data_IF_482992398986
#
_entry.id   IF_482992398986
#
_cell.length_a   1.000
_cell.length_b   1.000
_cell.length_c   1.000
_cell.angle_alpha   90.00
_cell.angle_beta   90.00
_cell.angle_gamma   90.00
#
_symmetry.space_group_name_H-M   'P 1'
#
loop_
_entity.id
_entity.type
_entity.pdbx_description
1 polymer ?
#
# COMPACT_ATOMS: atom_id res chain seq x y z
N UNK A 1 -4.31 -7.74 29.67
CA UNK A 1 -3.70 -7.08 28.37
C UNK A 1 -4.60 -6.12 27.86
N UNK A 2 -5.83 -7.03 27.59
CA UNK A 2 -6.79 -6.34 26.36
C UNK A 2 -7.77 -5.68 28.09
N UNK A 3 -8.25 -6.17 29.29
CA UNK A 3 -8.05 -5.88 30.59
C UNK A 3 -7.94 -4.00 30.88
N UNK A 4 -6.27 -4.38 31.13
CA UNK A 4 -5.62 -3.37 31.28
C UNK A 4 -5.98 -1.96 30.29
N UNK A 5 -5.62 -2.12 29.10
CA UNK A 5 -6.31 -0.96 28.50
C UNK A 5 -7.85 -0.79 28.89
N UNK A 6 -8.74 -1.43 28.58
CA UNK A 6 -10.06 -1.28 29.01
C UNK A 6 -10.34 -0.25 30.33
N UNK A 7 -9.46 -0.71 31.24
CA UNK A 7 -9.13 -0.22 32.73
C UNK A 7 -8.72 1.35 32.40
N UNK A 8 -7.84 1.74 31.72
CA UNK A 8 -7.16 2.77 31.58
C UNK A 8 -7.46 3.62 30.66
N UNK A 9 -8.59 3.05 29.56
CA UNK A 9 -9.59 4.16 28.58
C UNK A 9 -10.66 4.56 29.66
N UNK A 10 -11.27 3.45 30.33
CA UNK A 10 -12.27 3.42 31.37
C UNK A 10 -12.07 4.18 32.46
N UNK A 11 -10.84 4.85 33.11
CA UNK A 11 -10.96 5.41 34.80
C UNK A 11 -9.78 6.36 34.31
N UNK A 12 -8.30 5.81 33.81
CA UNK A 12 -7.43 7.29 33.79
C UNK A 12 -7.21 8.10 32.54
N UNK A 13 -8.10 7.86 31.52
CA UNK A 13 -8.54 8.60 30.53
C UNK A 13 -9.83 8.68 29.98
N UNK A 14 -10.59 8.49 31.45
CA UNK A 14 -12.35 9.34 30.77
C UNK A 14 -12.47 10.28 30.59
N UNK A 15 -11.72 11.35 31.13
CA UNK A 15 -11.62 13.12 30.76
C UNK A 15 -11.72 12.88 29.06
N UNK A 16 -10.54 12.67 28.89
CA UNK A 16 -9.67 12.63 27.73
C UNK A 16 -9.92 11.37 26.44
N UNK A 17 -11.34 10.67 26.47
CA UNK A 17 -11.31 9.28 25.40
C UNK A 17 -12.86 9.81 25.81
N UNK A 18 -13.31 9.70 24.24
CA UNK A 18 -14.73 9.61 24.61
C UNK A 18 -15.40 8.48 23.70
N UNK A 19 -16.33 7.48 24.30
CA UNK A 19 -16.75 6.33 23.43
C UNK A 19 -18.41 6.27 22.50
N UNK A 20 -17.95 5.82 21.38
CA UNK A 20 -19.49 5.80 20.54
C UNK A 20 -19.19 4.66 19.39
N UNK A 21 -20.50 4.10 19.49
CA UNK A 21 -20.58 3.57 18.35
C UNK A 21 -19.09 1.84 18.60
N UNK A 22 -19.05 1.34 19.41
CA UNK A 22 -17.95 1.01 19.29
C UNK A 22 -16.20 1.31 19.12
N UNK A 23 -16.50 2.66 19.15
CA UNK A 23 -15.24 3.37 18.53
C UNK A 23 -14.97 4.55 19.82
N UNK A 24 -13.29 4.64 19.83
CA UNK A 24 -12.62 5.46 20.89
C UNK A 24 -12.17 6.51 20.28
N UNK A 25 -12.29 7.77 20.70
CA UNK A 25 -11.46 8.79 19.94
C UNK A 25 -11.70 9.80 20.77
N UNK A 26 -10.62 10.84 20.93
CA UNK A 26 -10.21 12.15 21.89
C UNK A 26 -11.57 12.51 21.68
N UNK A 27 -11.66 13.53 23.15
CA UNK A 27 -13.30 14.35 23.26
C UNK A 27 -13.50 15.98 22.46
N UNK A 28 -14.11 16.06 21.95
CA UNK A 28 -14.98 16.91 20.60
C UNK A 28 -14.01 16.57 19.34
N UNK A 29 -13.94 15.16 18.97
CA UNK A 29 -13.96 14.45 17.97
C UNK A 29 -14.69 13.95 17.34
N UNK A 30 -16.38 13.85 17.85
CA UNK A 30 -17.34 13.22 17.37
C UNK A 30 -17.32 13.04 16.28
N UNK A 31 -17.44 13.93 15.37
CA UNK A 31 -17.43 13.94 13.72
C UNK A 31 -16.61 13.07 12.86
N UNK A 32 -15.48 12.31 13.84
CA UNK A 32 -14.78 11.49 13.15
C UNK A 32 -15.08 10.32 13.22
N UNK A 33 -16.44 9.86 14.02
CA UNK A 33 -16.99 8.60 13.77
C UNK A 33 -18.12 8.47 12.19
N UNK A 34 -18.93 9.62 12.36
CA UNK A 34 -20.17 9.79 10.81
C UNK A 34 -18.70 9.74 10.12
N UNK A 35 -17.68 10.63 9.94
CA UNK A 35 -16.60 10.45 8.69
C UNK A 35 -15.99 9.14 9.01
N UNK A 36 -16.10 8.28 9.55
CA UNK A 36 -15.15 6.59 9.78
C UNK A 36 -16.51 5.98 8.62
N UNK A 37 -17.52 5.83 9.11
CA UNK A 37 -18.62 5.41 8.62
C UNK A 37 -18.48 5.57 7.46
N UNK A 38 -18.64 6.99 6.97
CA UNK A 38 -19.03 7.14 5.47
C UNK A 38 -17.81 6.85 4.42
N UNK A 39 -16.27 6.70 5.23
CA UNK A 39 -15.30 6.40 4.58
C UNK A 39 -15.25 4.53 4.32
N UNK A 40 -15.84 4.02 5.46
CA UNK A 40 -16.28 3.13 5.23
C UNK A 40 -16.87 2.53 4.16
N UNK A 41 -17.59 2.99 3.81
CA UNK A 41 -18.71 2.76 2.56
C UNK A 41 -17.62 2.69 1.64
N UNK A 42 -17.05 4.01 1.21
CA UNK A 42 -16.64 4.44 -0.21
C UNK A 42 -15.20 3.09 -0.28
N UNK A 43 -14.53 2.95 0.73
CA UNK A 43 -13.12 2.15 0.77
C UNK A 43 -14.01 0.46 0.34
N UNK A 44 -15.21 0.09 1.07
CA UNK A 44 -15.63 -1.45 0.54
C UNK A 44 -16.06 -1.40 -1.31
N UNK A 45 -16.53 -0.27 -1.51
CA UNK A 45 -16.92 -0.48 -2.62
C UNK A 45 -15.80 -0.27 -4.18
N UNK A 46 -14.26 0.60 -3.28
CA UNK A 46 -13.29 0.40 -3.67
C UNK A 46 -12.99 -1.09 -3.67
N UNK A 47 -12.55 -1.82 -2.45
CA UNK A 47 -12.16 -3.03 -2.53
C UNK A 47 -13.30 -4.07 -3.46
N UNK A 48 -14.26 -4.58 -3.50
CA UNK A 48 -15.12 -4.88 -4.35
C UNK A 48 -14.77 -4.45 -6.07
N UNK A 49 -14.37 -3.30 -6.22
CA UNK A 49 -13.89 -3.27 -7.67
C UNK A 49 -12.59 -3.64 -8.00
N UNK A 50 -11.61 -3.57 -6.72
CA UNK A 50 -9.85 -4.00 -6.88
C UNK A 50 -10.14 -5.57 -6.87
N UNK A 51 -11.67 -6.59 -6.19
CA UNK A 51 -11.34 -7.86 -6.21
C UNK A 51 -11.83 -8.10 -7.56
N UNK A 52 -12.34 -7.38 -8.68
CA UNK A 52 -12.66 -7.47 -9.75
C UNK A 52 -12.07 -7.21 -11.07
N UNK A 53 -10.83 -6.05 -10.61
CA UNK A 53 -9.69 -6.19 -11.49
C UNK A 53 -8.20 -6.92 -10.92
N UNK A 54 -7.81 -7.20 -10.10
CA UNK A 54 -6.38 -7.88 -9.33
C UNK A 54 -6.84 -9.17 -9.45
N UNK A 55 -8.12 -9.63 -10.32
CA UNK A 55 -8.02 -11.15 -10.65
C UNK A 55 -7.42 -11.16 -12.13
N UNK A 56 -7.30 -10.29 -12.72
CA UNK A 56 -6.10 -10.34 -14.56
C UNK A 56 -5.00 -10.49 -13.79
N UNK A 57 -4.28 -9.70 -12.81
CA UNK A 57 -2.86 -9.68 -12.59
C UNK A 57 -2.14 -10.66 -12.34
N UNK A 58 -3.08 -12.00 -12.15
CA UNK A 58 -2.49 -13.47 -11.79
C UNK A 58 -1.93 -14.09 -13.46
N UNK A 59 -2.32 -13.52 -14.11
CA UNK A 59 -1.92 -13.63 -15.75
C UNK A 59 -0.58 -13.18 -15.98
N UNK A 60 -0.50 -11.99 -15.33
CA UNK A 60 1.15 -11.02 -15.66
C UNK A 60 2.22 -11.68 -15.37
N UNK A 61 3.04 -11.65 -16.16
CA UNK A 61 4.49 -12.52 -15.98
C UNK A 61 5.33 -11.50 -14.74
N UNK A 62 6.35 -11.91 -14.28
CA UNK A 62 7.12 -11.35 -13.18
C UNK A 62 6.75 -10.81 -11.78
N UNK A 63 4.92 -10.67 -12.07
CA UNK A 63 4.76 -10.67 -10.68
C UNK A 63 4.55 -11.44 -9.42
N UNK A 64 5.42 -11.12 -8.34
CA UNK A 64 5.14 -12.17 -7.18
C UNK A 64 4.48 -11.86 -5.95
N UNK A 65 3.98 -10.46 -6.06
CA UNK A 65 2.83 -10.04 -4.95
C UNK A 65 2.14 -8.44 -5.01
N UNK A 66 1.12 -9.13 -5.15
CA UNK A 66 0.75 -7.69 -5.01
C UNK A 66 -0.30 -7.47 -3.84
N UNK A 67 -0.39 -6.14 -2.89
CA UNK A 67 -1.03 -5.66 -1.98
C UNK A 67 -1.67 -4.50 -2.69
N UNK A 68 -2.86 -3.67 -1.67
CA UNK A 68 -3.44 -2.74 -1.53
C UNK A 68 -2.54 -2.10 -0.80
N UNK A 69 -2.41 -0.55 -1.06
CA UNK A 69 -2.06 0.45 -0.09
C UNK A 69 -2.73 1.35 0.44
N UNK A 70 -2.26 2.45 0.93
CA UNK A 70 -2.61 3.77 1.20
C UNK A 70 -4.25 3.88 2.15
N UNK A 71 -4.57 4.53 1.73
CA UNK A 71 -5.87 5.09 2.18
C UNK A 71 -6.54 3.74 2.66
N UNK A 72 -6.75 3.32 1.59
CA UNK A 72 -8.24 2.44 1.37
C UNK A 72 -7.70 1.12 1.96
N UNK A 73 -6.64 0.70 2.19
CA UNK A 73 -5.53 -0.49 3.24
C UNK A 73 -6.09 -0.20 4.92
N UNK A 74 -6.39 1.17 5.09
CA UNK A 74 -6.89 1.82 6.09
C UNK A 74 -8.44 2.31 6.04
N UNK A 75 -9.05 1.22 5.01
CA UNK A 75 -10.40 1.36 5.30
C UNK A 75 -10.96 3.13 5.70
N UNK A 76 -10.13 4.01 4.82
CA UNK A 76 -10.30 4.92 5.26
C UNK A 76 -9.96 5.99 3.67
N UNK A 77 -11.07 5.50 2.64
CA UNK A 77 -10.49 6.22 1.38
C UNK A 77 -11.94 7.51 1.34
N UNK A 78 -11.93 8.42 0.70
CA UNK A 78 -12.87 9.71 0.37
C UNK A 78 -12.89 9.07 -1.08
N UNK A 79 -14.02 9.99 -1.71
CA UNK A 79 -14.68 10.06 -3.20
C UNK A 79 -13.54 10.51 -3.99
N UNK A 80 -12.62 11.29 -3.77
CA UNK A 80 -11.91 10.91 -4.46
C UNK A 80 -10.36 10.40 -4.71
N UNK A 81 -10.33 9.60 -3.87
CA UNK A 81 -9.14 8.75 -3.44
C UNK A 81 -9.37 7.47 -4.60
N UNK A 82 -7.84 7.21 -5.05
CA UNK A 82 -7.73 6.32 -5.80
C UNK A 82 -7.33 4.66 -4.79
N UNK A 83 -7.21 3.97 -5.70
CA UNK A 83 -6.63 2.83 -5.17
C UNK A 83 -5.04 2.37 -5.28
N UNK A 84 -4.26 2.32 -4.06
CA UNK A 84 -2.98 2.36 -4.32
C UNK A 84 -2.42 1.03 -4.23
N UNK A 85 -1.73 0.50 -5.47
CA UNK A 85 -0.83 -0.98 -5.21
C UNK A 85 0.14 -0.75 -5.01
N UNK A 86 0.66 -2.05 -3.97
CA UNK A 86 2.36 -2.50 -3.82
C UNK A 86 2.52 -3.28 -4.53
N UNK A 87 3.46 -3.67 -5.12
CA UNK A 87 3.73 -4.95 -6.15
C UNK A 87 4.84 -5.37 -6.04
N UNK A 88 5.29 -6.45 -5.74
CA UNK A 88 6.95 -7.20 -5.82
C UNK A 88 6.78 -7.81 -6.80
N UNK A 89 7.76 -7.70 -7.73
CA UNK A 89 8.23 -8.14 -8.92
C UNK A 89 9.59 -8.96 -8.96
N UNK A 90 9.96 -10.01 -9.74
CA UNK A 90 10.96 -10.91 -9.69
C UNK A 90 12.12 -9.43 -9.85
N UNK A 91 13.28 -10.67 -9.62
CA UNK A 91 14.80 -9.89 -9.33
C UNK A 91 14.61 -9.05 -10.99
N UNK A 92 15.00 -8.22 -11.41
CA UNK A 92 16.03 -7.75 -12.74
C UNK A 92 14.43 -7.16 -13.36
N UNK A 93 13.38 -7.03 -13.23
CA UNK A 93 12.25 -7.43 -14.14
C UNK A 93 11.54 -6.58 -13.64
N UNK A 94 12.02 -5.38 -12.48
CA UNK A 94 10.71 -4.37 -12.25
C UNK A 94 10.01 -3.56 -13.26
N UNK A 95 10.94 -3.30 -14.66
CA UNK A 95 10.41 -2.40 -15.48
C UNK A 95 9.29 -2.85 -16.85
N UNK A 96 9.64 -4.35 -16.91
CA UNK A 96 9.37 -4.93 -17.31
C UNK A 96 7.71 -5.71 -17.21
N UNK A 97 7.59 -5.71 -15.66
CA UNK A 97 6.81 -5.94 -15.17
C UNK A 97 5.67 -4.32 -14.71
N UNK A 98 6.61 -3.32 -14.63
CA UNK A 98 5.92 -2.39 -14.50
C UNK A 98 4.60 -1.90 -15.40
N UNK A 99 5.58 -2.66 -16.94
CA UNK A 99 5.28 -1.97 -18.28
C UNK A 99 3.79 -2.84 -18.40
N UNK A 100 3.60 -4.21 -18.27
CA UNK A 100 2.66 -4.68 -18.50
C UNK A 100 1.42 -4.83 -17.30
N UNK A 101 1.49 -4.31 -15.97
CA UNK A 101 0.55 -3.87 -15.44
C UNK A 101 -0.37 -2.88 -15.92
N UNK A 102 0.71 -1.55 -16.01
CA UNK A 102 1.00 -0.41 -16.68
C UNK A 102 -0.46 -0.64 -17.80
N UNK A 103 -0.45 -1.10 -18.98
CA UNK A 103 -0.98 -1.80 -19.70
C UNK A 103 -2.00 -2.02 -20.14
N UNK A 104 -2.02 -3.15 -18.79
CA UNK A 104 -3.49 -3.81 -18.49
C UNK A 104 -4.46 -2.89 -17.68
N UNK A 105 -4.17 -1.87 -16.94
CA UNK A 105 -4.93 -0.95 -16.27
C UNK A 105 -5.24 -0.04 -17.23
N UNK A 106 -4.64 0.51 -17.71
CA UNK A 106 -4.94 1.32 -19.05
C UNK A 106 -5.25 0.67 -19.95
N UNK A 107 -5.70 -0.12 -20.64
CA UNK A 107 -6.55 -0.61 -21.66
C UNK A 107 -7.70 -1.46 -21.02
N UNK A 108 -7.85 -1.37 -19.91
CA UNK A 108 -9.16 -1.63 -18.92
C UNK A 108 -10.01 -0.22 -18.55
N UNK A 109 -8.92 0.95 -19.10
CA UNK A 109 -9.07 2.65 -18.34
C UNK A 109 -9.20 2.35 -17.12
N UNK A 110 -8.88 1.56 -16.25
CA UNK A 110 -8.32 1.87 -15.11
C UNK A 110 -7.87 2.45 -14.38
N UNK A 111 -6.43 2.68 -14.85
CA UNK A 111 -5.31 3.49 -14.32
C UNK A 111 -5.76 4.66 -14.00
N UNK A 112 -5.24 5.16 -13.01
CA UNK A 112 -5.01 7.03 -12.68
C UNK A 112 -3.76 7.63 -13.59
N UNK A 113 -4.50 8.60 -14.01
CA UNK A 113 -4.07 9.68 -14.96
C UNK A 113 -4.23 11.13 -14.94
N UNK A 114 -3.70 12.19 -14.93
CA UNK A 114 -4.01 13.67 -14.99
C UNK A 114 -4.77 13.59 -14.48
N UNK A 115 -6.42 14.30 -14.41
CA UNK A 115 -7.49 14.46 -13.65
C UNK A 115 -8.17 13.47 -13.18
N UNK A 116 -7.76 12.20 -13.88
CA UNK A 116 -9.06 10.92 -13.78
C UNK A 116 -8.06 9.96 -12.40
N UNK A 117 -8.51 10.53 -10.72
CA UNK A 117 -7.94 10.03 -10.13
C UNK A 117 -9.02 8.86 -8.89
N UNK A 118 -10.17 9.31 -8.71
CA UNK A 118 -11.31 8.97 -8.12
C UNK A 118 -11.45 7.26 -8.63
N UNK A 119 -11.45 6.38 -7.33
CA UNK A 119 -12.03 4.80 -7.87
C UNK A 119 -10.42 3.70 -9.03
N UNK A 120 -9.43 4.84 -9.28
CA UNK A 120 -8.39 4.29 -10.54
C UNK A 120 -7.38 3.54 -9.52
N UNK A 121 -6.73 2.82 -10.52
CA UNK A 121 -5.49 2.31 -9.98
C UNK A 121 -4.11 3.03 -10.16
N UNK A 122 -3.68 3.54 -8.98
CA UNK A 122 -2.56 3.92 -8.61
C UNK A 122 -1.26 2.93 -8.48
N UNK A 123 -0.11 3.01 -9.38
CA UNK A 123 0.46 1.93 -9.62
C UNK A 123 1.89 2.53 -8.56
N UNK A 124 1.81 2.46 -6.98
CA UNK A 124 2.18 3.87 -6.48
C UNK A 124 3.94 3.23 -6.07
N UNK A 125 4.06 1.95 -6.01
CA UNK A 125 4.81 1.42 -5.39
C UNK A 125 5.16 -0.24 -5.82
N UNK A 126 6.64 -0.26 -6.66
CA UNK A 126 7.40 -1.50 -7.03
C UNK A 126 8.35 -1.65 -6.55
N UNK A 127 8.35 -3.02 -5.73
CA UNK A 127 9.95 -3.71 -5.33
C UNK A 127 10.26 -4.96 -5.98
N UNK A 128 11.21 -5.03 -5.73
CA UNK A 128 12.04 -6.32 -6.82
C UNK A 128 12.09 -7.32 -5.73
N UNK A 129 12.33 -8.59 -5.78
CA UNK A 129 12.44 -9.61 -4.73
C UNK A 129 14.00 -10.11 -3.76
N UNK A 130 13.30 -9.57 -2.47
CA UNK A 130 14.73 -9.62 -1.92
C UNK A 130 15.18 -8.27 -1.13
N UNK A 131 14.55 -7.56 -2.15
CA UNK A 131 15.00 -5.91 -1.70
C UNK A 131 14.68 -5.59 -0.38
N UNK A 132 15.22 -4.41 -0.17
CA UNK A 132 14.99 -3.75 1.56
C UNK A 132 14.70 -2.70 1.18
N UNK A 133 13.48 -2.46 2.08
CA UNK A 133 13.23 -1.04 2.16
C UNK A 133 14.63 -0.21 3.15
N UNK A 134 15.27 0.20 2.53
CA UNK A 134 16.30 1.21 3.18
C UNK A 134 16.30 2.71 3.45
N UNK A 135 15.37 3.24 2.56
CA UNK A 135 15.10 4.90 2.92
C UNK A 135 13.47 5.44 3.30
N UNK A 136 13.72 5.88 4.17
CA UNK A 136 12.42 6.69 4.93
C UNK A 136 12.07 5.97 5.93
N UNK A 137 12.51 4.87 6.36
CA UNK A 137 11.85 4.36 7.55
C UNK A 137 11.86 4.98 8.64
N UNK A 138 9.96 5.16 8.85
CA UNK A 138 9.49 6.18 9.93
C UNK A 138 8.36 5.74 10.70
N UNK A 139 7.67 5.86 11.42
CA UNK A 139 6.61 5.74 12.22
C UNK A 139 5.64 5.61 11.09
N UNK A 140 5.21 6.45 10.04
CA UNK A 140 4.59 6.23 8.81
C UNK A 140 4.24 5.49 7.85
N UNK A 141 5.79 5.25 7.65
CA UNK A 141 6.18 3.99 6.81
C UNK A 141 5.86 2.84 7.26
N UNK A 142 6.21 2.53 8.05
CA UNK A 142 6.14 1.67 9.42
C UNK A 142 4.29 1.26 9.18
N UNK A 143 4.02 2.60 9.30
CA UNK A 143 1.92 2.53 9.44
C UNK A 143 1.65 1.67 7.70
N UNK A 144 2.30 2.60 7.31
CA UNK A 144 1.83 2.05 5.56
C UNK A 144 2.02 0.46 5.11
N UNK A 145 3.35 0.19 5.62
CA UNK A 145 3.44 -1.08 5.37
C UNK A 145 2.94 -2.31 6.32
N UNK A 146 2.55 -1.81 7.29
CA UNK A 146 1.58 -2.73 8.29
C UNK A 146 0.15 -2.79 8.23
N UNK A 147 -0.34 -1.67 7.44
CA UNK A 147 -1.31 -2.17 6.94
C UNK A 147 -2.05 -2.87 5.41
N UNK A 148 -0.60 -3.01 4.89
CA UNK A 148 -0.83 -3.26 3.35
C UNK A 148 -1.98 -4.63 3.57
N UNK A 149 -3.02 -4.82 2.36
CA UNK A 149 -3.73 -5.62 2.35
C UNK A 149 -3.34 -6.53 1.03
N UNK A 150 -2.86 -7.74 0.85
CA UNK A 150 -2.51 -8.65 0.15
C UNK A 150 -3.55 -9.37 -0.77
N UNK A 151 -3.42 -9.25 -2.13
CA UNK A 151 -4.12 -9.93 -2.82
C UNK A 151 -3.99 -10.59 -3.95
N UNK A 152 -2.35 -10.89 -3.78
CA UNK A 152 -1.96 -12.01 -4.79
C UNK A 152 -0.22 -12.28 -4.42
N UNK A 153 0.03 -14.13 -4.46
CA UNK A 153 1.55 -14.10 -3.84
C UNK A 153 1.59 -13.92 -2.12
N UNK A 154 1.11 -14.41 -1.32
CA UNK A 154 0.98 -14.49 -0.05
C UNK A 154 2.20 -14.59 0.73
N UNK A 155 2.71 -15.80 0.28
CA UNK A 155 4.33 -15.99 0.71
C UNK A 155 5.25 -14.98 0.28
N UNK A 156 5.25 -14.32 -1.16
CA UNK A 156 5.95 -13.39 -1.44
C UNK A 156 5.53 -11.96 -0.45
N UNK A 157 4.18 -11.82 0.05
CA UNK A 157 4.26 -10.88 0.68
C UNK A 157 4.70 -10.99 2.48
N UNK A 158 4.88 -12.52 2.61
CA UNK A 158 5.49 -12.67 4.35
C UNK A 158 6.44 -12.78 4.05
N UNK A 159 7.54 -13.03 3.04
CA UNK A 159 8.63 -12.56 2.51
C UNK A 159 8.83 -11.09 3.46
N UNK A 160 8.47 -10.53 2.56
CA UNK A 160 8.48 -8.64 2.43
C UNK A 160 8.87 -8.62 3.80
N UNK A 161 7.32 -8.90 4.61
CA UNK A 161 7.52 -8.47 6.25
C UNK A 161 8.07 -9.40 7.30
N UNK A 162 8.88 -10.29 6.72
CA UNK A 162 10.25 -10.80 7.60
C UNK A 162 11.30 -9.92 7.11
N UNK A 163 11.57 -9.77 6.26
CA UNK A 163 12.79 -8.89 5.70
C UNK A 163 12.48 -7.38 5.97
N UNK A 164 11.44 -6.77 6.31
CA UNK A 164 11.28 -5.28 7.00
C UNK A 164 11.29 -5.22 8.36
N UNK A 165 11.43 -6.39 9.32
CA UNK A 165 10.86 -6.52 10.35
C UNK A 165 11.21 -5.15 11.01
N UNK A 166 12.32 -4.13 10.95
CA UNK A 166 12.09 -2.78 11.39
C UNK A 166 11.30 -2.04 11.59
N UNK A 167 10.04 -2.54 11.19
CA UNK A 167 8.50 -2.09 11.39
C UNK A 167 7.91 -2.25 12.67
N UNK A 168 8.04 -3.04 13.58
CA UNK A 168 8.43 -3.36 14.80
C UNK A 168 8.81 -2.69 15.73
N UNK A 169 9.91 -1.90 15.03
CA UNK A 169 10.34 -0.84 15.80
C UNK A 169 9.69 0.38 16.21
N UNK A 170 8.72 0.26 15.08
CA UNK A 170 7.67 2.09 15.35
C UNK A 170 6.40 1.37 15.84
N UNK A 171 6.24 0.26 15.95
CA UNK A 171 4.78 -0.32 16.03
C UNK A 171 4.67 -1.02 17.06
N UNK A 172 4.10 -0.83 18.15
CA UNK A 172 3.94 -2.45 19.12
C UNK A 172 3.08 -3.24 19.02
N UNK A 173 3.32 -4.28 18.99
CA UNK A 173 2.56 -5.08 18.19
C UNK A 173 1.94 -5.43 16.96
N UNK A 174 2.62 -4.72 15.80
CA UNK A 174 1.93 -4.44 14.92
C UNK A 174 0.99 -5.87 14.14
N UNK A 175 -0.42 -5.50 14.00
CA UNK A 175 -1.33 -6.65 13.38
C UNK A 175 -0.94 -6.41 11.78
N UNK A 176 -0.82 -7.71 11.26
CA UNK A 176 -0.32 -8.20 9.69
C UNK A 176 -1.38 -8.58 9.09
N UNK A 177 -2.20 -7.91 7.85
CA UNK A 177 -2.92 -9.02 7.41
C UNK A 177 -2.27 -10.20 6.55
N UNK A 178 -2.11 -11.22 7.56
CA UNK A 178 -1.35 -12.28 6.26
C UNK A 178 -1.76 -13.21 5.74
N UNK A 179 -3.44 -12.75 5.47
CA UNK A 179 -4.27 -13.75 4.62
C UNK A 179 -4.72 -13.50 2.92
N UNK A 180 -4.73 -14.21 2.76
CA UNK A 180 -5.58 -13.99 1.20
C UNK A 180 -7.18 -14.48 1.37
N UNK A 181 -7.88 -14.52 2.42
CA UNK A 181 -8.88 -14.94 2.04
C UNK A 181 -9.97 -14.22 1.59
N UNK A 182 -9.83 -12.78 1.37
CA UNK A 182 -10.79 -11.60 1.46
C UNK A 182 -11.08 -11.58 -0.55
N UNK A 183 -9.22 -12.06 -0.80
CA UNK A 183 -8.98 -11.86 -2.52
C UNK A 183 -9.38 -13.41 -3.04
N UNK A 184 -8.76 -13.97 -2.75
CA UNK A 184 -8.86 -15.18 -2.74
C UNK A 184 -8.12 -15.76 -4.34
N UNK A 185 -7.35 -15.01 -5.01
CA UNK A 185 -6.86 -15.36 -5.89
C UNK A 185 -5.28 -16.06 -6.11
N UNK A 186 -4.66 -16.92 -6.47
CA UNK A 186 -3.70 -17.48 -6.67
C UNK A 186 -3.52 -17.24 -8.38
N UNK A 187 -1.19 -17.32 -8.72
CA UNK A 187 -0.77 -17.23 -10.25
C UNK A 187 -1.33 -17.64 -11.02
N UNK A 188 -1.41 -17.44 -11.66
CA UNK A 188 -1.82 -18.77 -12.74
C UNK A 188 -0.45 -19.47 -13.39
N UNK A 189 -0.90 -21.07 -13.72
CA UNK A 189 0.33 -21.57 -14.73
C UNK A 189 0.68 -20.96 -15.51
N UNK A 190 0.26 -20.07 -16.60
CA UNK A 190 -0.26 -19.50 -17.41
C UNK A 190 0.90 -18.26 -17.60
N UNK A 191 1.05 -17.98 -16.30
CA UNK A 191 1.94 -16.54 -16.30
C UNK A 191 3.55 -17.12 -16.24
N UNK A 192 3.69 -18.62 -15.80
CA UNK A 192 5.11 -19.06 -15.63
C UNK A 192 5.53 -19.78 -17.01
N UNK A 193 4.85 -20.40 -17.88
CA UNK A 193 4.58 -20.19 -19.56
C UNK A 193 4.89 -19.09 -19.92
N UNK A 194 4.26 -17.90 -19.94
CA UNK A 194 5.11 -16.46 -20.71
C UNK A 194 5.90 -16.17 -20.28
N UNK A 195 6.31 -16.18 -18.57
CA UNK A 195 7.90 -15.89 -18.28
C UNK A 195 9.03 -16.59 -19.18
N UNK A 196 8.79 -18.00 -19.13
CA UNK A 196 9.58 -18.85 -19.67
C UNK A 196 9.67 -18.80 -21.12
N UNK A 197 8.65 -17.80 -21.90
CA UNK A 197 8.79 -17.71 -23.36
C UNK A 197 10.02 -16.39 -23.60
N UNK A 198 9.21 -15.44 -22.46
CA UNK A 198 9.92 -14.29 -22.65
C UNK A 198 11.68 -13.95 -21.92
N UNK A 199 11.93 -15.18 -21.25
CA UNK A 199 13.14 -14.77 -20.52
C UNK A 199 14.27 -15.80 -21.52
N UNK A 200 13.29 -16.39 -22.21
CA UNK A 200 14.43 -16.96 -23.41
C UNK A 200 14.66 -16.12 -24.22
N UNK A 201 13.81 -15.72 -24.49
CA UNK A 201 14.04 -14.51 -25.78
C UNK A 201 14.89 -13.13 -25.78
N UNK A 202 13.80 -12.48 -24.92
CA UNK A 202 14.58 -10.44 -24.71
C UNK A 202 13.94 -10.09 -23.22
N UNK A 203 13.92 -10.93 -22.86
CA UNK A 203 13.10 -10.44 -21.38
C UNK A 203 13.85 -9.25 -20.76
N UNK A 204 15.83 -9.80 -20.66
CA UNK A 204 16.65 -8.83 -19.81
C UNK A 204 16.94 -7.37 -21.13
N UNK A 205 17.20 -7.88 -22.25
CA UNK A 205 17.16 -6.78 -22.88
C UNK A 205 16.08 -5.87 -22.71
N UNK A 206 14.55 -5.88 -23.54
CA UNK A 206 14.11 -5.04 -22.62
C UNK A 206 13.66 -4.79 -21.48
N UNK A 207 14.00 -5.50 -20.44
CA UNK A 207 13.66 -4.64 -19.10
C UNK A 207 14.67 -3.60 -19.19
N UNK A 208 15.87 -3.36 -19.51
CA UNK A 208 17.38 -2.39 -19.76
C UNK A 208 16.52 -1.58 -20.52
N UNK A 209 15.93 -1.81 -21.81
CA UNK A 209 15.83 -0.58 -22.34
C UNK A 209 14.02 -0.12 -22.43
N UNK A 210 13.20 -0.56 -21.25
CA UNK A 210 12.20 -0.31 -21.06
C UNK A 210 12.31 0.59 -19.72
N UNK A 211 14.13 0.19 -18.86
CA UNK A 211 14.56 1.14 -17.67
C UNK A 211 14.90 2.41 -17.95
N UNK A 212 15.86 2.14 -19.13
CA UNK A 212 15.86 3.72 -19.75
C UNK A 212 15.05 4.32 -20.32
N UNK A 213 14.07 4.07 -20.73
CA UNK A 213 13.08 4.36 -21.41
C UNK A 213 11.78 5.59 -20.31
N UNK A 214 11.39 4.53 -19.92
CA UNK A 214 11.02 4.82 -17.64
C UNK A 214 11.73 5.42 -17.06
N UNK A 215 12.69 5.52 -16.67
CA UNK A 215 13.68 6.44 -15.82
C UNK A 215 13.58 7.98 -16.79
N UNK A 216 14.25 7.84 -18.30
CA UNK A 216 13.57 9.61 -18.80
C UNK A 216 12.55 10.06 -18.50
N UNK A 217 10.98 9.24 -18.60
CA UNK A 217 9.83 9.64 -18.70
C UNK A 217 9.09 10.19 -16.92
N UNK A 218 9.96 9.63 -16.03
CA UNK A 218 9.55 9.49 -15.18
C UNK A 218 10.17 11.05 -14.21
N UNK A 219 9.13 11.97 -14.15
CA UNK A 219 9.82 13.47 -13.43
C UNK A 219 9.77 13.21 -11.73
N UNK A 220 11.48 13.08 -11.69
CA UNK A 220 11.79 13.68 -10.60
C UNK A 220 11.60 13.98 -9.37
N UNK A 221 10.64 14.31 -8.60
CA UNK A 221 10.06 15.14 -7.21
C UNK A 221 11.09 14.54 -6.33
N UNK A 222 11.05 15.40 -5.13
CA UNK A 222 10.97 15.31 -3.87
C UNK A 222 10.45 13.99 -3.18
N UNK A 223 11.48 12.87 -2.73
CA UNK A 223 10.20 12.03 -2.37
C UNK A 223 9.94 10.58 -3.29
N UNK A 224 10.34 10.82 -4.48
CA UNK A 224 10.15 9.74 -5.64
C UNK A 224 11.25 8.97 -5.70
N UNK A 225 11.21 7.81 -5.68
CA UNK A 225 12.45 6.62 -5.43
C UNK A 225 12.75 6.12 -6.66
N UNK A 226 13.61 6.15 -7.61
CA UNK A 226 13.87 5.27 -9.04
C UNK A 226 14.73 4.61 -8.92
N UNK A 227 14.72 3.11 -8.53
CA UNK A 227 16.07 2.04 -9.18
C UNK A 227 15.67 1.17 -9.60
N UNK A 228 16.45 0.21 -9.96
CA UNK A 228 16.33 -0.84 -10.23
C UNK A 228 15.84 -1.96 -9.31
N UNK A 229 15.65 -1.67 -8.13
CA UNK A 229 15.00 -2.13 -7.60
C UNK A 229 13.85 -1.81 -6.38
N UNK A 230 14.12 -0.78 -6.31
CA UNK A 230 12.32 -0.08 -5.98
C UNK A 230 12.26 0.99 -6.73
N UNK A 231 10.57 1.14 -7.09
CA UNK A 231 10.15 2.16 -7.99
C UNK A 231 8.74 2.71 -6.45
N UNK A 232 9.07 3.70 -6.12
CA UNK A 232 8.31 4.68 -5.32
C UNK A 232 7.98 5.88 -5.26
N UNK A 233 6.59 6.08 -5.57
CA UNK A 233 5.86 7.09 -5.99
C UNK A 233 4.89 8.14 -4.85
N UNK A 234 5.30 8.31 -3.83
CA UNK A 234 4.93 8.84 -3.04
C UNK A 234 4.82 10.57 -3.02
N UNK A 235 4.28 11.50 -4.20
CA UNK A 235 4.34 12.48 -4.80
C UNK A 235 4.27 13.94 -3.22
N UNK A 236 5.15 14.30 -2.61
CA UNK A 236 4.95 15.31 -1.92
C UNK A 236 5.14 14.55 -0.70
N UNK A 237 5.53 15.68 0.32
CA UNK A 237 5.66 15.32 1.71
C UNK A 237 4.71 14.57 2.79
N UNK A 238 3.38 14.56 2.35
CA UNK A 238 2.17 13.76 2.65
C UNK A 238 2.57 12.88 3.81
N UNK A 239 3.69 12.16 4.08
CA UNK A 239 3.77 11.49 5.46
C UNK A 239 4.41 12.42 6.01
N UNK A 240 5.64 13.13 6.14
CA UNK A 240 5.83 13.85 6.76
C UNK A 240 5.53 15.07 7.06
N UNK A 241 4.46 15.69 6.22
CA UNK A 241 3.07 16.45 7.01
C UNK A 241 2.28 15.76 7.85
N UNK A 242 1.75 14.55 7.89
CA UNK A 242 1.07 13.29 8.58
C UNK A 242 2.00 13.36 9.76
N UNK A 243 3.42 13.05 10.17
CA UNK A 243 4.26 12.92 11.42
C UNK A 243 4.19 14.04 11.79
N UNK A 244 5.24 15.28 11.24
CA UNK A 244 4.58 16.61 11.62
C UNK A 244 3.41 17.23 12.74
N UNK A 245 2.31 17.04 11.74
CA UNK A 245 0.91 17.06 12.49
C UNK A 245 0.67 16.30 13.72
N UNK A 246 1.21 14.64 13.79
CA UNK A 246 1.22 14.11 14.55
C UNK A 246 1.91 14.48 15.85
N UNK A 247 3.07 15.04 15.83
CA UNK A 247 4.30 15.32 16.83
C UNK A 247 3.34 16.65 17.59
N UNK A 248 3.31 17.56 16.29
CA UNK A 248 2.47 18.40 17.20
C UNK A 248 1.17 18.22 17.96
N UNK A 249 0.22 17.58 17.45
CA UNK A 249 -1.04 16.72 18.77
C UNK A 249 -0.27 16.24 19.62
N UNK A 250 0.88 15.21 19.65
CA UNK A 250 1.71 14.89 21.05
C UNK A 250 1.88 15.63 22.31
N UNK A 251 2.31 16.88 21.32
CA UNK A 251 3.01 18.07 22.13
C UNK A 251 2.01 18.89 23.31
N UNK A 252 1.01 19.12 21.90
CA UNK A 252 -0.27 19.28 23.15
C UNK A 252 -1.08 18.92 24.02
N UNK A 253 -0.83 17.70 23.61
CA UNK A 253 -1.56 16.45 24.75
C UNK A 253 -0.56 16.69 25.53
N UNK A 254 0.56 16.90 25.77
CA UNK A 254 1.68 16.73 26.69
C UNK A 254 1.92 17.97 27.80
N UNK A 255 1.06 19.14 26.87
CA UNK A 255 1.04 20.95 27.78
C UNK A 255 0.57 20.43 29.08
N UNK A 256 1.03 20.90 29.97
CA UNK A 256 0.79 21.80 31.34
C UNK A 256 -0.79 21.69 31.05
#
# INVERSE_FOLDING_TARGET
>A
MLSDIEITIKSELSDKIVHKDGLFFLNGREQLVELRKARYKISFAHFRKARKYLKGLRFIPFLRCVAISGSQALLNSDAKSDIDLFIITDKNRIWLARMFVSLYFQVLGQRRHGGKIAARFCLNHYLALNALIEKDRNLYTAVEYASLVPALGISEFRNFLRQNHWITDYLASPVFEASNNFFNIEFSRLQTFFEKILDWSVAPLLDRLLGHYQKKRIRMQEHILVSDSELSFHPGSRGQTVLARFQGEIRRLQAP
#
